data_IF_980333422049
#
_entry.id   IF_980333422049
#
_cell.length_a   1.000
_cell.length_b   1.000
_cell.length_c   1.000
_cell.angle_alpha   90.00
_cell.angle_beta   90.00
_cell.angle_gamma   90.00
#
_symmetry.space_group_name_H-M   'P 1'
#
loop_
_entity.id
_entity.type
_entity.pdbx_description
1 polymer ?
#
# COMPACT_ATOMS: atom_id res chain seq x y z
N UNK A 1 45.99 -1.61 12.32
CA UNK A 1 45.25 -0.08 12.14
C UNK A 1 45.39 1.00 11.38
N UNK A 2 46.69 1.35 10.88
CA UNK A 2 46.80 2.22 9.64
C UNK A 2 46.26 1.44 8.57
N UNK A 3 46.51 0.88 8.33
CA UNK A 3 45.55 0.19 6.62
C UNK A 3 44.15 -0.07 6.81
N UNK A 4 43.77 0.26 7.95
CA UNK A 4 41.77 0.11 7.37
C UNK A 4 41.65 1.89 7.20
N UNK A 5 42.51 2.24 7.83
CA UNK A 5 42.18 4.06 7.80
C UNK A 5 42.48 4.93 6.82
N UNK A 6 43.75 3.91 5.91
CA UNK A 6 43.68 4.35 4.71
C UNK A 6 43.44 4.10 3.21
N UNK A 7 42.18 2.80 3.74
CA UNK A 7 41.26 1.91 2.84
C UNK A 7 40.33 3.11 2.81
N UNK A 8 39.90 3.28 3.88
CA UNK A 8 38.88 3.89 4.10
C UNK A 8 38.34 5.52 3.53
N UNK A 9 39.73 6.08 3.60
CA UNK A 9 40.05 7.83 2.83
C UNK A 9 40.10 7.43 1.41
N UNK A 10 40.99 6.33 1.05
CA UNK A 10 40.69 6.22 -0.19
C UNK A 10 39.24 5.56 -0.77
N UNK A 11 38.55 4.89 -0.34
CA UNK A 11 37.44 4.03 -1.09
C UNK A 11 36.23 4.37 -0.03
N UNK A 12 36.08 5.39 1.20
CA UNK A 12 35.10 5.45 1.66
C UNK A 12 34.00 5.89 1.15
N UNK A 13 33.96 6.64 -0.21
CA UNK A 13 32.34 6.95 -0.63
C UNK A 13 31.70 5.39 -1.30
N UNK A 14 32.15 4.49 -1.71
CA UNK A 14 32.00 3.80 -2.24
C UNK A 14 31.15 2.25 -0.92
N UNK A 15 31.77 2.60 0.06
CA UNK A 15 31.49 1.91 1.54
C UNK A 15 29.90 2.42 1.89
N UNK A 16 30.47 3.88 1.98
CA UNK A 16 29.24 5.01 2.50
C UNK A 16 27.97 4.14 1.63
N UNK A 17 28.44 4.83 0.13
CA UNK A 17 26.84 4.23 -0.90
C UNK A 17 26.41 3.58 -0.79
N UNK A 18 27.30 2.10 -0.21
CA UNK A 18 26.70 0.75 -0.31
C UNK A 18 25.96 0.24 0.72
N UNK A 19 26.47 0.89 2.25
CA UNK A 19 25.68 1.08 3.22
C UNK A 19 24.60 2.03 3.19
N UNK A 20 24.48 3.20 2.48
CA UNK A 20 22.62 3.56 2.26
C UNK A 20 22.33 2.78 1.26
N UNK A 21 22.70 2.44 0.01
CA UNK A 21 21.71 1.36 -0.20
C UNK A 21 21.40 0.27 0.22
N UNK A 22 22.03 -0.27 1.45
CA UNK A 22 21.67 -1.60 1.62
C UNK A 22 20.45 -0.76 2.84
N UNK A 23 20.64 0.25 3.75
CA UNK A 23 19.79 0.69 4.13
C UNK A 23 17.91 1.31 3.66
N UNK A 24 18.32 1.43 2.19
CA UNK A 24 17.04 2.00 1.92
C UNK A 24 16.43 1.23 1.05
N UNK A 25 17.04 -0.31 0.42
CA UNK A 25 16.50 -1.37 -0.09
C UNK A 25 16.08 -2.56 1.08
N UNK A 26 16.61 -2.43 2.09
CA UNK A 26 16.40 -4.03 3.21
C UNK A 26 15.37 -4.35 3.22
N UNK A 27 13.83 -3.52 2.58
CA UNK A 27 12.40 -4.09 2.68
C UNK A 27 12.25 -4.62 1.41
N UNK A 28 13.11 -4.46 0.51
CA UNK A 28 12.57 -4.98 -0.77
C UNK A 28 12.76 -6.17 -1.10
N UNK A 29 11.79 -6.55 -1.91
CA UNK A 29 11.91 -8.05 -2.18
C UNK A 29 12.89 -8.67 -3.34
N UNK A 30 13.38 -9.36 -2.69
CA UNK A 30 14.66 -10.28 -3.51
C UNK A 30 14.64 -11.00 -5.00
N UNK A 31 15.06 -10.58 -5.50
CA UNK A 31 15.11 -11.67 -6.69
C UNK A 31 15.89 -12.84 -6.58
N UNK A 32 15.77 -14.04 -7.52
CA UNK A 32 16.36 -15.37 -7.31
C UNK A 32 17.40 -15.03 -7.92
N UNK A 33 18.76 -15.97 -7.17
CA UNK A 33 20.06 -16.05 -7.22
C UNK A 33 20.40 -14.20 -6.56
N UNK A 34 20.11 -13.94 -5.96
CA UNK A 34 20.26 -12.34 -5.03
C UNK A 34 21.93 -12.63 -4.61
N UNK A 35 22.23 -13.54 -4.00
CA UNK A 35 23.45 -13.59 -3.36
C UNK A 35 24.88 -13.44 -4.58
N UNK A 36 24.71 -14.56 -5.84
CA UNK A 36 25.05 -14.20 -6.89
C UNK A 36 25.47 -12.91 -7.63
N UNK A 37 23.95 -12.16 -7.65
CA UNK A 37 24.07 -10.94 -8.37
C UNK A 37 24.89 -9.76 -7.14
N UNK A 38 24.40 -9.97 -6.24
CA UNK A 38 25.03 -8.57 -5.21
C UNK A 38 26.71 -8.86 -5.28
N UNK A 39 27.41 -10.19 -4.91
CA UNK A 39 28.37 -10.58 -5.32
C UNK A 39 29.15 -9.78 -7.11
N UNK A 40 28.37 -10.33 -7.28
CA UNK A 40 28.95 -9.76 -9.17
C UNK A 40 29.06 -8.06 -9.05
N UNK A 41 28.16 -7.28 -8.77
CA UNK A 41 27.81 -6.02 -8.48
C UNK A 41 28.78 -4.98 -7.38
N UNK A 42 29.43 -6.01 -6.57
CA UNK A 42 30.57 -5.65 -5.41
C UNK A 42 32.01 -5.41 -6.44
N UNK A 43 31.96 -6.89 -6.52
CA UNK A 43 33.17 -6.76 -7.80
C UNK A 43 32.63 -5.84 -9.17
N UNK A 44 31.99 -5.44 -9.68
CA UNK A 44 32.02 -4.61 -10.85
C UNK A 44 32.37 -3.31 -10.18
N UNK A 45 32.08 -2.67 -8.66
CA UNK A 45 32.47 -1.41 -7.86
C UNK A 45 33.76 -1.40 -7.42
N UNK A 46 34.35 -2.84 -7.17
CA UNK A 46 35.68 -2.54 -6.67
C UNK A 46 36.58 -3.09 -8.52
N UNK A 47 36.08 -3.41 -8.44
CA UNK A 47 37.35 -3.28 -10.36
C UNK A 47 37.10 -1.80 -11.21
N UNK A 48 35.87 -1.25 -10.73
CA UNK A 48 35.71 0.20 -11.07
C UNK A 48 37.01 1.19 -10.90
N UNK A 49 36.89 1.05 -9.35
CA UNK A 49 37.59 1.95 -8.62
C UNK A 49 38.91 1.61 -8.63
N UNK A 50 39.61 0.51 -8.58
CA UNK A 50 40.51 0.10 -9.04
C UNK A 50 41.24 0.81 -10.14
N UNK A 51 40.39 0.41 -11.63
CA UNK A 51 40.54 1.08 -12.63
C UNK A 51 40.51 2.81 -12.63
N UNK A 52 39.84 3.10 -11.90
CA UNK A 52 39.54 4.68 -12.44
C UNK A 52 40.80 5.35 -10.94
N UNK A 53 41.75 4.59 -10.16
CA UNK A 53 42.58 5.22 -9.50
C UNK A 53 43.85 5.89 -10.38
N UNK A 54 43.52 5.03 -11.77
CA UNK A 54 44.90 5.44 -12.86
C UNK A 54 44.24 6.93 -13.49
N UNK A 55 43.31 7.05 -13.49
CA UNK A 55 42.45 8.30 -14.11
C UNK A 55 43.06 9.70 -13.39
N UNK A 56 43.97 10.44 -14.16
CA UNK A 56 43.86 11.82 -13.56
C UNK A 56 42.71 12.45 -12.80
N UNK A 57 42.95 13.21 -11.23
CA UNK A 57 41.73 13.72 -10.71
C UNK A 57 41.57 14.81 -10.87
N UNK A 58 40.92 15.71 -11.35
CA UNK A 58 40.00 16.44 -11.63
C UNK A 58 38.32 16.76 -11.69
N UNK A 59 38.09 17.89 -11.56
CA UNK A 59 36.70 18.41 -11.43
C UNK A 59 36.01 17.57 -12.43
N UNK A 60 36.21 17.40 -13.68
CA UNK A 60 35.33 16.10 -14.56
C UNK A 60 35.33 15.03 -14.39
N UNK A 61 36.59 14.82 -13.69
CA UNK A 61 36.78 13.15 -13.42
C UNK A 61 36.09 12.90 -13.15
N UNK A 62 36.08 13.33 -11.29
CA UNK A 62 35.64 13.15 -10.11
C UNK A 62 34.05 13.34 -10.39
N UNK A 63 33.13 14.15 -10.88
CA UNK A 63 32.24 14.22 -11.01
C UNK A 63 31.50 13.02 -11.98
N UNK A 64 32.47 12.37 -12.79
CA UNK A 64 32.23 11.24 -13.80
C UNK A 64 32.00 10.09 -13.04
N UNK A 65 32.92 10.39 -11.94
CA UNK A 65 33.10 8.75 -10.98
C UNK A 65 32.29 8.69 -9.89
N UNK A 66 31.69 9.67 -9.40
CA UNK A 66 30.70 9.52 -8.47
C UNK A 66 29.20 9.45 -9.30
N UNK A 67 29.16 9.86 -10.68
CA UNK A 67 27.90 9.76 -11.37
C UNK A 67 27.79 8.27 -11.79
N UNK A 68 29.31 7.51 -12.07
CA UNK A 68 29.42 6.23 -12.68
C UNK A 68 28.98 5.49 -11.59
N UNK A 69 29.60 5.50 -10.22
CA UNK A 69 29.40 4.79 -9.02
C UNK A 69 27.20 4.77 -8.63
N UNK A 70 26.97 5.82 -8.81
CA UNK A 70 25.18 6.14 -8.70
C UNK A 70 24.90 5.09 -9.72
N UNK A 71 25.02 5.59 -10.89
CA UNK A 71 24.40 4.34 -11.91
C UNK A 71 24.53 2.88 -11.73
N UNK A 72 25.99 2.40 -11.56
CA UNK A 72 26.03 1.24 -11.16
C UNK A 72 25.46 0.73 -9.67
N UNK A 73 25.07 1.88 -8.55
CA UNK A 73 24.04 1.03 -7.68
C UNK A 73 22.95 0.89 -8.41
N UNK A 74 22.46 1.94 -9.11
CA UNK A 74 20.94 2.17 -9.71
C UNK A 74 20.76 0.59 -10.43
N UNK A 75 21.71 0.51 -11.20
CA UNK A 75 21.59 -0.91 -12.08
C UNK A 75 21.67 -2.02 -10.62
N UNK A 76 22.29 -2.25 -9.84
CA UNK A 76 22.59 -2.86 -9.06
C UNK A 76 21.50 -3.29 -8.22
N UNK A 77 21.02 -2.38 -7.94
CA UNK A 77 19.56 -2.63 -7.42
C UNK A 77 18.33 -2.90 -8.20
N UNK A 78 18.51 -2.45 -9.43
CA UNK A 78 17.57 -3.33 -10.70
C UNK A 78 17.44 -4.49 -10.64
N UNK A 79 19.09 -5.31 -10.72
CA UNK A 79 19.17 -6.54 -10.23
C UNK A 79 18.92 -7.40 -9.27
N UNK A 80 19.24 -6.90 -8.54
CA UNK A 80 19.11 -7.78 -6.87
C UNK A 80 17.72 -7.54 -6.53
N UNK A 81 16.89 -6.70 -7.18
CA UNK A 81 15.39 -6.63 -6.08
C UNK A 81 14.59 -6.48 -7.52
N UNK A 82 13.03 -7.29 -7.29
CA UNK A 82 11.91 -7.28 -7.99
C UNK A 82 11.15 -5.87 -7.77
N UNK A 83 12.03 -4.84 -8.46
CA UNK A 83 11.41 -3.67 -8.42
C UNK A 83 11.64 -3.29 -10.07
N UNK A 84 10.51 -1.92 -10.85
CA UNK A 84 10.86 -1.39 -12.13
C UNK A 84 12.71 -0.24 -11.91
N UNK A 85 12.66 -0.40 -12.99
CA UNK A 85 13.84 0.91 -13.07
C UNK A 85 13.32 2.01 -12.71
N UNK A 86 13.04 2.43 -12.95
CA UNK A 86 12.55 3.54 -12.28
C UNK A 86 12.57 3.71 -10.64
N UNK A 87 11.98 2.52 -10.14
CA UNK A 87 11.98 2.62 -8.65
C UNK A 87 13.31 2.01 -8.22
N UNK A 88 14.29 1.32 -8.77
CA UNK A 88 15.49 1.41 -9.00
C UNK A 88 16.72 2.65 -8.94
N UNK A 89 15.68 3.64 -9.91
CA UNK A 89 16.79 4.96 -9.85
C UNK A 89 16.55 6.08 -8.60
N UNK A 90 15.06 5.73 -8.25
CA UNK A 90 14.74 6.61 -7.07
C UNK A 90 15.88 5.85 -5.99
N UNK A 91 15.82 4.81 -5.60
CA UNK A 91 16.21 3.84 -4.37
C UNK A 91 17.61 4.70 -4.20
N UNK A 92 18.55 4.62 -6.10
CA UNK A 92 19.95 4.68 -5.56
C UNK A 92 19.94 6.70 -5.48
N UNK A 93 19.20 7.56 -5.78
CA UNK A 93 19.01 8.55 -5.61
C UNK A 93 18.82 8.60 -4.43
N UNK A 94 18.24 8.01 -3.48
CA UNK A 94 17.27 8.40 -1.85
C UNK A 94 18.95 7.64 -1.36
N UNK A 95 19.72 6.86 -1.62
CA UNK A 95 21.20 5.99 -1.28
C UNK A 95 21.69 7.15 -0.95
N UNK A 96 22.22 8.12 -2.61
CA UNK A 96 23.45 8.79 -3.09
C UNK A 96 22.92 10.11 -1.58
N UNK A 97 21.51 10.79 -1.86
CA UNK A 97 20.84 11.58 -1.42
C UNK A 97 21.88 11.57 0.65
N UNK A 98 21.06 10.54 0.91
CA UNK A 98 21.57 9.85 2.49
C UNK A 98 22.88 10.30 2.69
N UNK A 99 23.33 9.07 1.34
CA UNK A 99 24.93 8.98 1.89
C UNK A 99 25.41 10.69 1.68
N UNK A 100 25.10 11.49 0.94
CA UNK A 100 25.56 13.00 0.98
C UNK A 100 25.19 13.87 1.81
N UNK A 101 24.47 13.97 3.12
CA UNK A 101 23.60 14.30 4.02
C UNK A 101 25.00 13.57 4.89
N UNK A 102 25.19 12.43 5.35
CA UNK A 102 25.57 11.71 6.19
C UNK A 102 27.02 12.36 6.04
N UNK A 103 27.82 12.46 4.67
CA UNK A 103 29.18 12.79 4.63
C UNK A 103 29.63 14.03 5.13
N UNK A 104 28.63 15.20 4.32
CA UNK A 104 28.48 16.52 4.75
C UNK A 104 28.13 16.90 6.25
N UNK A 105 27.24 16.03 6.78
CA UNK A 105 27.32 16.39 8.35
C UNK A 105 28.36 16.04 9.15
N UNK A 106 29.06 15.14 9.03
CA UNK A 106 30.60 14.46 9.16
C UNK A 106 31.46 15.50 9.13
N UNK A 107 31.79 15.98 7.98
CA UNK A 107 32.45 16.78 7.77
C UNK A 107 32.68 18.32 8.17
N UNK A 108 31.22 18.25 8.44
CA UNK A 108 31.14 19.96 9.18
C UNK A 108 31.20 19.93 10.47
N UNK A 109 30.88 18.47 11.51
CA UNK A 109 31.58 18.52 12.83
C UNK A 109 32.22 18.31 12.70
N UNK A 110 33.44 17.63 11.88
CA UNK A 110 34.86 17.40 11.71
C UNK A 110 35.71 18.75 11.96
N UNK A 111 35.02 19.40 11.21
CA UNK A 111 35.60 20.62 10.93
C UNK A 111 35.72 21.43 11.74
N UNK A 112 34.42 21.54 12.94
CA UNK A 112 33.81 22.19 13.81
C UNK A 112 35.02 22.31 15.59
N UNK A 113 35.13 20.79 15.42
CA UNK A 113 36.02 20.32 16.23
C UNK A 113 37.78 20.35 16.36
N UNK A 114 37.94 20.42 14.82
CA UNK A 114 39.39 20.76 14.35
C UNK A 114 40.00 21.86 14.81
N UNK A 115 38.86 23.18 14.33
CA UNK A 115 39.10 24.60 14.53
C UNK A 115 38.57 24.73 16.32
N UNK A 116 38.15 24.33 17.23
CA UNK A 116 38.20 24.03 18.76
C UNK A 116 39.52 23.90 19.39
N UNK A 117 40.62 22.51 18.36
CA UNK A 117 41.72 22.37 18.98
C UNK A 117 42.67 21.60 17.77
N UNK A 118 43.37 22.08 17.44
CA UNK A 118 44.26 22.08 16.63
C UNK A 118 45.35 20.48 16.96
N UNK A 119 45.40 20.50 18.51
CA UNK A 119 46.32 19.04 18.58
C UNK A 119 45.51 18.20 18.75
N UNK A 120 43.71 17.63 18.12
CA UNK A 120 43.67 16.36 17.63
C UNK A 120 43.99 16.28 16.27
N UNK A 121 44.38 16.58 15.17
CA UNK A 121 44.59 16.18 13.81
C UNK A 121 44.71 14.39 13.72
N UNK A 122 45.67 13.85 15.01
CA UNK A 122 45.32 12.19 14.28
C UNK A 122 43.58 11.78 15.10
N UNK A 123 43.64 12.60 15.93
CA UNK A 123 42.26 11.51 16.27
C UNK A 123 40.69 12.12 15.41
N UNK A 124 41.19 13.17 14.38
CA UNK A 124 40.14 14.10 13.49
C UNK A 124 39.59 12.70 12.68
N UNK A 125 40.37 11.56 12.46
CA UNK A 125 39.43 10.08 11.41
C UNK A 125 38.86 9.56 11.75
N UNK A 126 39.21 9.38 13.13
CA UNK A 126 38.36 8.41 14.10
C UNK A 126 37.14 9.31 14.69
N UNK A 127 37.14 10.37 14.69
CA UNK A 127 35.99 11.40 14.97
C UNK A 127 35.03 11.29 13.93
N UNK A 128 35.60 11.34 12.12
CA UNK A 128 34.60 11.42 11.17
C UNK A 128 34.34 9.91 11.01
N UNK A 129 34.66 9.06 11.35
CA UNK A 129 34.13 7.71 11.25
C UNK A 129 32.87 7.35 11.97
N UNK A 130 33.48 8.07 13.50
CA UNK A 130 32.30 7.78 14.93
C UNK A 130 31.40 8.55 14.64
N UNK A 131 31.12 9.72 14.01
CA UNK A 131 30.21 10.54 13.64
C UNK A 131 28.98 10.38 12.50
N UNK A 132 29.89 9.82 11.39
CA UNK A 132 29.70 8.88 10.33
C UNK A 132 28.63 7.83 11.15
N UNK A 133 28.78 6.89 11.33
CA UNK A 133 28.47 5.56 12.03
C UNK A 133 27.27 6.80 13.03
N UNK A 134 27.00 7.06 13.94
CA UNK A 134 25.86 8.04 14.51
C UNK A 134 24.84 8.28 13.40
N UNK A 135 25.70 9.59 12.29
CA UNK A 135 24.66 10.05 11.35
C UNK A 135 23.48 9.43 10.46
N UNK A 136 24.50 7.89 10.59
CA UNK A 136 24.37 6.86 9.88
C UNK A 136 22.69 6.07 10.30
N UNK A 137 22.98 5.91 11.97
CA UNK A 137 22.06 5.44 12.20
C UNK A 137 21.28 6.29 12.74
N UNK A 138 21.30 7.89 12.96
CA UNK A 138 20.24 8.41 12.99
C UNK A 138 18.98 8.21 11.58
N UNK A 139 19.65 8.75 10.32
CA UNK A 139 19.14 8.59 9.31
C UNK A 139 18.16 7.69 9.31
N UNK A 140 19.32 6.00 9.64
CA UNK A 140 18.26 4.98 9.45
C UNK A 140 17.03 4.54 10.28
N UNK A 141 17.08 5.43 11.53
CA UNK A 141 15.74 5.49 11.80
C UNK A 141 14.71 6.27 11.83
N UNK A 142 14.72 7.65 11.02
CA UNK A 142 14.34 8.56 10.75
C UNK A 142 13.85 8.36 8.91
N UNK A 143 15.10 8.76 8.00
CA UNK A 143 15.17 8.63 6.38
C UNK A 143 14.14 7.19 6.21
N UNK A 144 14.90 6.00 6.61
CA UNK A 144 14.68 5.28 5.76
C UNK A 144 12.97 4.65 5.46
N UNK A 145 12.41 4.83 7.40
CA UNK A 145 10.83 4.74 7.93
C UNK A 145 9.84 5.32 6.66
N UNK A 146 10.49 6.45 6.23
CA UNK A 146 9.83 7.34 5.18
C UNK A 146 9.98 7.38 3.91
N UNK A 147 10.65 6.74 3.94
CA UNK A 147 10.83 6.08 2.27
C UNK A 147 10.65 4.77 1.76
N UNK A 148 9.58 4.34 2.51
CA UNK A 148 8.77 3.48 2.30
C UNK A 148 7.66 2.95 1.92
N UNK A 149 7.36 3.32 0.33
CA UNK A 149 5.78 2.95 -0.33
C UNK A 149 5.14 2.01 -0.13
N UNK A 150 4.02 1.88 0.04
CA UNK A 150 3.12 0.74 -0.03
C UNK A 150 2.63 -0.48 -1.22
N UNK A 151 3.31 0.78 -2.19
CA UNK A 151 2.53 0.81 -3.77
C UNK A 151 3.38 0.78 -4.17
N UNK A 152 4.80 -0.28 -4.41
CA UNK A 152 5.55 -0.58 -5.71
C UNK A 152 5.19 -0.56 -7.35
N UNK A 153 3.44 -0.39 -7.12
CA UNK A 153 3.00 -0.85 -8.30
C UNK A 153 2.42 0.50 -9.17
N UNK A 154 2.99 1.49 -8.70
CA UNK A 154 2.85 3.02 -9.33
C UNK A 154 3.91 3.11 -9.57
N UNK A 155 4.48 3.57 -10.51
CA UNK A 155 5.53 3.90 -10.87
C UNK A 155 5.95 5.43 -11.26
N UNK A 156 6.82 5.91 -10.64
CA UNK A 156 7.24 7.10 -10.29
C UNK A 156 7.32 7.50 -12.31
N UNK A 157 6.59 8.70 -12.34
CA UNK A 157 6.61 9.31 -13.61
C UNK A 157 7.79 9.54 -14.16
N UNK A 158 7.95 9.14 -15.91
CA UNK A 158 8.45 9.83 -16.33
C UNK A 158 9.58 10.97 -15.64
N UNK A 159 8.84 12.09 -15.59
CA UNK A 159 9.33 13.59 -14.92
C UNK A 159 9.59 13.27 -14.01
N UNK A 160 9.29 12.63 -13.10
CA UNK A 160 10.19 12.34 -11.76
C UNK A 160 11.13 11.98 -11.55
N UNK A 161 11.05 11.00 -12.54
CA UNK A 161 13.05 10.05 -12.63
C UNK A 161 13.33 10.99 -13.45
N UNK A 162 13.41 11.72 -14.81
CA UNK A 162 14.16 13.21 -15.10
C UNK A 162 14.38 13.97 -14.01
N UNK A 163 13.58 14.29 -13.53
CA UNK A 163 13.70 15.54 -12.35
C UNK A 163 15.16 14.24 -10.97
N UNK A 164 14.82 13.40 -10.87
CA UNK A 164 15.39 12.77 -9.76
C UNK A 164 16.75 12.36 -10.98
N UNK A 165 17.14 12.07 -11.92
CA UNK A 165 18.89 12.24 -12.44
C UNK A 165 19.12 13.45 -12.40
N UNK A 166 18.53 14.33 -13.38
CA UNK A 166 18.57 16.02 -13.16
C UNK A 166 19.30 16.58 -11.74
N UNK A 167 18.84 16.40 -10.57
CA UNK A 167 19.54 16.58 -8.75
C UNK A 167 20.01 15.81 -8.70
N UNK A 168 20.13 14.64 -9.05
CA UNK A 168 21.75 13.44 -8.50
C UNK A 168 22.65 14.83 -9.44
N UNK A 169 22.77 14.73 -10.82
CA UNK A 169 24.07 15.22 -11.93
C UNK A 169 24.07 16.88 -11.02
N UNK A 170 23.32 17.40 -10.91
CA UNK A 170 23.43 19.00 -10.54
C UNK A 170 23.62 19.05 -9.20
N UNK A 171 23.66 18.13 -8.15
CA UNK A 171 24.16 18.12 -7.16
C UNK A 171 25.83 17.49 -6.61
N UNK A 172 25.94 16.26 -7.48
CA UNK A 172 27.52 16.09 -7.84
C UNK A 172 28.73 17.26 -8.96
N UNK A 173 27.93 17.80 -9.90
CA UNK A 173 28.47 18.75 -10.08
C UNK A 173 29.06 20.18 -9.98
N UNK A 174 28.02 20.32 -9.01
CA UNK A 174 27.91 21.94 -7.81
C UNK A 174 28.84 21.45 -6.47
N UNK A 175 28.95 20.22 -6.37
CA UNK A 175 30.07 19.67 -5.03
C UNK A 175 31.19 19.93 -5.55
N UNK A 176 31.54 19.37 -6.88
CA UNK A 176 32.89 19.13 -7.24
C UNK A 176 33.70 20.08 -7.59
N UNK A 177 32.63 20.84 -8.60
CA UNK A 177 32.92 22.48 -9.02
C UNK A 177 33.62 23.16 -7.33
N UNK A 178 32.74 23.32 -6.40
CA UNK A 178 32.63 24.24 -5.27
C UNK A 178 33.93 23.72 -4.51
N UNK A 179 34.67 22.35 -4.40
CA UNK A 179 35.63 22.00 -4.27
C UNK A 179 36.97 22.39 -5.01
N UNK A 180 36.94 22.49 -6.24
CA UNK A 180 37.95 22.95 -7.05
C UNK A 180 37.96 24.14 -6.44
N UNK A 181 36.93 25.04 -6.50
CA UNK A 181 37.50 26.47 -6.35
C UNK A 181 37.42 27.10 -5.21
N UNK A 182 37.12 26.55 -3.99
CA UNK A 182 37.38 26.67 -2.18
C UNK A 182 38.13 26.43 -1.55
N UNK A 183 39.23 25.35 -1.92
CA UNK A 183 40.19 25.16 -1.06
C UNK A 183 41.06 26.20 -0.54
N UNK A 184 41.63 27.04 -1.22
CA UNK A 184 42.77 27.80 -0.98
C UNK A 184 42.67 28.93 -0.35
N UNK A 185 40.85 29.56 -0.96
CA UNK A 185 41.19 30.90 -0.31
C UNK A 185 40.18 31.50 0.49
N UNK A 186 39.32 30.96 0.99
CA UNK A 186 38.03 31.28 1.93
C UNK A 186 37.64 30.41 2.98
N UNK A 187 38.05 29.89 4.15
CA UNK A 187 37.22 29.13 5.05
C UNK A 187 36.20 28.96 5.79
N UNK A 188 35.67 30.16 5.38
CA UNK A 188 34.41 30.67 5.92
C UNK A 188 33.26 30.56 5.21
N UNK A 189 34.09 31.23 4.03
CA UNK A 189 33.12 30.43 2.63
C UNK A 189 32.46 29.53 2.63
N UNK A 190 33.25 28.42 2.53
CA UNK A 190 33.65 26.95 3.20
C UNK A 190 32.52 26.65 3.20
N UNK A 191 32.20 26.97 5.27
CA UNK A 191 31.76 26.49 5.91
C UNK A 191 30.11 26.84 5.73
N UNK A 192 29.81 28.50 5.33
CA UNK A 192 28.36 29.01 4.85
C UNK A 192 28.01 28.09 3.68
N UNK A 193 28.40 27.78 3.01
CA UNK A 193 28.23 26.89 1.84
C UNK A 193 27.99 25.37 2.26
N UNK A 194 28.88 25.22 2.85
CA UNK A 194 28.34 23.31 3.01
C UNK A 194 27.34 24.05 4.00
N UNK A 195 26.81 24.27 4.62
CA UNK A 195 25.98 24.76 5.28
C UNK A 195 24.48 24.83 5.03
N UNK A 196 24.34 25.68 3.90
CA UNK A 196 23.32 25.59 3.04
C UNK A 196 23.23 24.63 1.86
N UNK A 197 24.01 24.16 1.49
CA UNK A 197 24.03 22.35 0.41
C UNK A 197 23.50 21.75 1.72
N UNK A 198 23.99 21.46 2.93
CA UNK A 198 22.88 20.39 3.93
C UNK A 198 21.79 20.95 4.16
N UNK A 199 21.62 21.95 4.43
CA UNK A 199 19.89 22.32 4.97
C UNK A 199 19.26 21.99 3.34
N UNK A 200 19.39 22.51 2.31
CA UNK A 200 19.11 22.35 0.72
C UNK A 200 18.69 21.13 0.40
N UNK A 201 19.87 19.80 0.77
CA UNK A 201 19.73 18.78 0.88
C UNK A 201 18.97 17.73 1.76
N UNK A 202 18.65 18.15 2.45
CA UNK A 202 17.73 17.73 3.68
C UNK A 202 16.49 18.18 3.41
N UNK A 203 16.13 19.66 3.08
CA UNK A 203 14.21 20.06 2.43
C UNK A 203 14.17 18.96 1.21
N UNK A 204 14.80 18.78 0.25
CA UNK A 204 15.10 18.32 -1.05
C UNK A 204 14.54 16.83 -0.55
N UNK A 205 15.40 16.48 0.35
CA UNK A 205 14.66 14.80 0.71
C UNK A 205 13.92 14.84 1.03
N UNK A 206 13.28 15.15 2.11
CA UNK A 206 12.00 15.60 2.64
C UNK A 206 11.00 16.05 1.57
N UNK A 207 11.44 17.21 0.92
CA UNK A 207 9.97 16.59 -0.56
C UNK A 207 9.87 15.53 -0.90
N UNK A 208 10.99 14.70 -1.73
CA UNK A 208 11.01 13.78 -2.19
C UNK A 208 10.35 12.75 -1.36
N UNK A 209 10.08 12.69 -0.33
CA UNK A 209 9.55 11.76 0.20
C UNK A 209 7.95 12.01 0.51
N UNK A 210 7.12 13.31 0.87
CA UNK A 210 6.26 14.49 0.52
C UNK A 210 5.54 13.92 -0.71
N UNK A 211 6.40 13.74 -1.91
CA UNK A 211 5.06 13.41 -3.03
C UNK A 211 5.39 11.92 -3.24
N UNK A 212 6.05 10.91 -2.76
CA UNK A 212 5.74 9.72 -2.36
C UNK A 212 4.39 9.31 -1.71
N UNK A 213 4.67 9.70 -0.48
CA UNK A 213 3.23 9.51 0.22
C UNK A 213 2.11 10.45 -0.72
N UNK A 214 2.22 11.26 -0.81
CA UNK A 214 1.03 11.93 -2.05
C UNK A 214 0.80 11.18 -2.90
N UNK A 215 1.28 10.51 -3.29
CA UNK A 215 1.24 9.73 -4.69
C UNK A 215 0.84 8.33 -4.01
N UNK A 216 1.11 7.39 -3.28
CA UNK A 216 0.19 6.37 -2.74
C UNK A 216 -1.39 6.81 -1.77
N UNK A 217 -1.41 8.23 -1.12
CA UNK A 217 -2.62 8.64 -0.54
C UNK A 217 -3.44 8.83 -1.90
N UNK A 218 -3.17 9.16 -3.33
CA UNK A 218 -3.84 9.40 -4.35
C UNK A 218 -4.50 8.31 -5.12
N UNK A 219 -3.93 6.86 -5.40
CA UNK A 219 -4.03 5.99 -5.45
C UNK A 219 -4.81 5.06 -4.44
N UNK A 220 -4.31 4.95 -3.26
CA UNK A 220 -5.39 4.41 -2.10
C UNK A 220 -6.85 4.91 -2.50
N UNK A 221 -7.04 6.22 -2.96
CA UNK A 221 -8.51 7.14 -2.86
C UNK A 221 -8.61 6.76 -4.54
N UNK A 222 -7.80 6.65 -5.33
CA UNK A 222 -8.36 5.96 -6.84
C UNK A 222 -8.95 4.84 -6.52
N UNK A 223 -8.50 3.78 -5.98
CA UNK A 223 -9.43 2.41 -5.49
C UNK A 223 -10.56 2.43 -4.82
N UNK A 224 -10.29 2.98 -3.92
CA UNK A 224 -11.52 3.26 -3.01
C UNK A 224 -12.85 3.31 -3.85
N UNK A 225 -12.46 4.79 -4.59
CA UNK A 225 -13.89 5.28 -5.36
C UNK A 225 -14.31 4.30 -6.56
N UNK A 226 -13.03 3.38 -7.07
CA UNK A 226 -13.42 2.66 -8.17
C UNK A 226 -14.04 1.09 -7.28
N UNK A 227 -13.77 0.97 -6.42
CA UNK A 227 -14.54 -0.03 -5.71
C UNK A 227 -16.32 0.10 -5.12
N UNK A 228 -16.13 1.41 -4.54
CA UNK A 228 -17.62 2.20 -4.39
C UNK A 228 -18.40 2.23 -5.57
N UNK A 229 -17.96 2.71 -7.11
CA UNK A 229 -18.84 2.71 -8.18
C UNK A 229 -18.98 1.15 -8.54
N UNK A 230 -18.57 0.00 -8.46
CA UNK A 230 -18.61 -1.26 -8.98
C UNK A 230 -19.41 -1.82 -7.66
N UNK A 231 -19.53 -1.09 -6.43
CA UNK A 231 -20.75 -1.52 -5.48
C UNK A 231 -22.15 -0.96 -5.71
N UNK A 232 -21.80 0.40 -6.32
CA UNK A 232 -23.09 1.11 -6.84
C UNK A 232 -23.80 0.28 -8.05
N UNK A 233 -22.74 0.08 -8.79
CA UNK A 233 -23.50 -0.85 -10.04
C UNK A 233 -24.32 -2.20 -9.55
N UNK A 234 -23.58 -3.19 -9.37
CA UNK A 234 -23.66 -4.57 -8.50
C UNK A 234 -25.56 -4.03 -7.89
N UNK A 235 -25.87 -3.17 -6.93
CA UNK A 235 -26.71 -2.57 -6.44
C UNK A 235 -27.95 -2.67 -7.56
N UNK A 236 -27.47 -1.87 -8.34
CA UNK A 236 -28.36 -1.12 -9.76
C UNK A 236 -29.10 -2.15 -10.43
N UNK A 237 -27.95 -3.67 -10.85
CA UNK A 237 -28.56 -4.15 -11.42
C UNK A 237 -29.17 -5.81 -10.64
N UNK A 238 -28.95 -5.82 -9.66
CA UNK A 238 -29.84 -6.08 -8.69
C UNK A 238 -30.95 -5.48 -8.64
N UNK A 239 -31.60 -4.80 -8.36
CA UNK A 239 -32.66 -3.78 -8.28
C UNK A 239 -33.06 -3.84 -9.76
N UNK A 240 -32.61 -3.55 -10.76
CA UNK A 240 -33.12 -4.04 -12.22
C UNK A 240 -33.64 -5.62 -12.42
N UNK A 241 -33.25 -6.48 -11.79
CA UNK A 241 -33.24 -7.78 -11.82
C UNK A 241 -34.36 -7.94 -10.95
N UNK A 242 -34.69 -7.76 -9.90
CA UNK A 242 -35.86 -7.66 -8.90
C UNK A 242 -37.04 -7.57 -9.52
N UNK A 243 -37.15 -6.36 -10.32
CA UNK A 243 -37.80 -5.35 -10.87
C UNK A 243 -38.59 -6.28 -12.01
N UNK A 244 -37.78 -6.88 -12.79
CA UNK A 244 -37.77 -7.85 -13.48
C UNK A 244 -38.67 -9.12 -13.18
N UNK A 245 -38.27 -9.57 -12.96
CA UNK A 245 -38.63 -10.82 -11.80
C UNK A 245 -40.08 -10.41 -11.88
N UNK A 246 -40.44 -9.24 -11.10
CA UNK A 246 -41.35 -9.33 -10.23
C UNK A 246 -42.79 -8.77 -11.31
N UNK A 247 -42.28 -8.26 -12.48
CA UNK A 247 -42.71 -7.83 -13.77
C UNK A 247 -43.16 -9.38 -14.47
N UNK A 248 -42.35 -10.28 -14.73
CA UNK A 248 -42.99 -11.87 -14.96
C UNK A 248 -43.62 -12.70 -14.09
N UNK A 249 -43.26 -12.22 -12.73
CA UNK A 249 -44.72 -13.32 -11.97
C UNK A 249 -45.51 -12.88 -11.98
N UNK A 250 -46.32 -11.10 -12.40
CA UNK A 250 -47.48 -10.57 -12.33
C UNK A 250 -47.82 -10.97 -13.70
N UNK A 251 -46.97 -11.13 -14.41
CA UNK A 251 -47.41 -11.36 -16.34
C UNK A 251 -47.59 -13.05 -16.34
N UNK A 252 -47.42 -14.03 -15.35
CA UNK A 252 -47.31 -15.13 -15.46
C UNK A 252 -48.81 -15.86 -14.22
N UNK A 253 -48.66 -14.53 -13.32
CA UNK A 253 -49.98 -14.57 -12.33
C UNK A 253 -51.51 -14.50 -13.40
N UNK A 254 -51.64 -13.50 -14.21
CA UNK A 254 -52.27 -13.15 -15.05
C UNK A 254 -52.71 -13.99 -16.08
N UNK A 255 -51.87 -14.88 -16.95
CA UNK A 255 -51.90 -15.77 -17.25
C UNK A 255 -52.80 -17.26 -16.77
N UNK A 256 -52.24 -17.58 -15.53
CA UNK A 256 -53.04 -18.46 -14.74
C UNK A 256 -54.41 -18.16 -13.97
N UNK A 257 -54.86 -16.81 -14.05
CA UNK A 257 -56.12 -16.51 -13.73
C UNK A 257 -57.00 -16.87 -15.25
N UNK A 258 -56.08 -16.64 -16.57
CA UNK A 258 -56.91 -16.57 -17.81
C UNK A 258 -56.94 -18.23 -17.91
N UNK A 259 -56.44 -19.04 -17.49
CA UNK A 259 -56.13 -20.34 -17.84
C UNK A 259 -57.16 -20.85 -16.81
N UNK A 260 -57.63 -20.40 -15.84
CA UNK A 260 -58.49 -21.26 -14.83
C UNK A 260 -59.49 -21.97 -15.04
N UNK A 261 -60.16 -21.97 -16.45
CA UNK A 261 -61.33 -22.58 -16.69
C UNK A 261 -60.89 -24.07 -17.35
N UNK A 262 -59.35 -24.42 -17.33
CA UNK A 262 -59.20 -25.52 -18.54
C UNK A 262 -58.06 -25.93 -17.72
N UNK A 263 -57.71 -25.98 -16.21
CA UNK A 263 -57.04 -26.54 -15.90
C UNK A 263 -57.15 -27.41 -14.63
N UNK A 264 -56.80 -28.52 -13.97
CA UNK A 264 -57.32 -29.24 -12.77
C UNK A 264 -57.06 -28.61 -11.74
N UNK A 265 -58.00 -28.29 -10.79
CA UNK A 265 -57.61 -27.02 -9.71
C UNK A 265 -56.45 -27.27 -8.72
N UNK A 266 -56.15 -28.54 -8.53
CA UNK A 266 -54.95 -29.14 -7.52
C UNK A 266 -53.75 -28.27 -8.48
N UNK A 267 -53.56 -28.61 -9.63
CA UNK A 267 -51.99 -28.43 -10.20
C UNK A 267 -52.14 -26.94 -10.95
N UNK A 268 -53.27 -26.12 -10.66
CA UNK A 268 -53.41 -24.23 -10.56
C UNK A 268 -52.96 -24.26 -9.58
N UNK A 269 -53.17 -24.52 -8.48
CA UNK A 269 -53.26 -24.04 -6.70
C UNK A 269 -51.31 -24.33 -6.68
N UNK A 270 -50.85 -25.78 -7.33
CA UNK A 270 -49.28 -25.62 -6.73
C UNK A 270 -48.97 -24.85 -8.13
N UNK A 271 -48.91 -24.34 -8.88
CA UNK A 271 -48.62 -23.31 -10.09
C UNK A 271 -48.55 -21.83 -9.47
N UNK A 272 -49.90 -21.23 -8.66
CA UNK A 272 -49.54 -19.87 -8.38
C UNK A 272 -48.84 -20.07 -7.13
N UNK A 273 -48.85 -21.04 -5.86
CA UNK A 273 -48.05 -21.13 -4.98
C UNK A 273 -46.50 -21.08 -5.29
N UNK A 274 -46.48 -21.59 -6.16
CA UNK A 274 -44.61 -21.09 -6.82
C UNK A 274 -44.74 -20.01 -7.56
N UNK A 275 -45.91 -19.27 -7.96
CA UNK A 275 -45.20 -18.10 -8.40
C UNK A 275 -45.40 -17.01 -7.05
N UNK A 276 -46.43 -16.93 -6.49
CA UNK A 276 -46.71 -16.57 -5.15
C UNK A 276 -45.59 -16.39 -4.47
N UNK A 277 -44.67 -17.59 -4.39
CA UNK A 277 -43.11 -18.06 -3.59
C UNK A 277 -42.21 -16.30 -4.63
N UNK A 278 -42.17 -15.83 -5.90
CA UNK A 278 -41.06 -14.95 -6.16
C UNK A 278 -42.09 -13.58 -6.42
N UNK A 279 -43.23 -13.44 -5.86
CA UNK A 279 -44.02 -12.11 -5.61
C UNK A 279 -44.12 -11.66 -4.13
N UNK A 280 -43.09 -12.21 -3.33
CA UNK A 280 -43.12 -11.55 -1.74
C UNK A 280 -42.92 -10.10 -1.89
N UNK A 281 -43.58 -9.25 -2.15
CA UNK A 281 -43.09 -7.44 -2.00
C UNK A 281 -42.79 -7.52 -0.58
N UNK A 282 -41.41 -7.53 -0.27
CA UNK A 282 -40.98 -6.83 0.82
C UNK A 282 -41.41 -5.48 0.76
N UNK A 283 -41.55 -5.11 2.00
CA UNK A 283 -41.97 -3.49 2.59
C UNK A 283 -41.93 -3.62 3.36
N UNK A 284 -40.20 -2.78 3.86
CA UNK A 284 -39.67 -2.73 5.42
C UNK A 284 -39.84 -1.50 5.73
N UNK A 285 -40.00 -0.04 4.76
CA UNK A 285 -40.04 0.97 4.34
C UNK A 285 -38.66 1.64 3.94
N UNK A 286 -37.71 0.95 3.62
CA UNK A 286 -36.21 1.31 3.44
C UNK A 286 -36.39 0.48 1.84
N UNK A 287 -35.71 0.88 0.76
CA UNK A 287 -36.33 0.83 -0.32
C UNK A 287 -34.53 -0.54 -1.00
N UNK A 288 -33.73 0.23 -0.53
CA UNK A 288 -32.37 -0.72 -0.11
C UNK A 288 -32.55 -1.85 0.42
N UNK A 289 -32.98 -2.15 1.73
CA UNK A 289 -33.02 -3.08 2.43
C UNK A 289 -34.46 -4.35 1.57
N UNK A 290 -35.49 -3.36 1.42
CA UNK A 290 -36.45 -4.18 0.69
C UNK A 290 -36.07 -4.87 -1.11
N UNK A 291 -35.47 -4.62 -1.75
CA UNK A 291 -34.87 -5.06 -2.76
C UNK A 291 -33.63 -5.74 -2.42
N UNK A 292 -32.82 -5.63 -1.44
CA UNK A 292 -31.68 -6.85 -0.71
C UNK A 292 -32.38 -8.17 -0.02
N UNK A 293 -33.35 -7.90 0.44
CA UNK A 293 -34.27 -8.80 1.22
C UNK A 293 -34.90 -9.65 -0.61
N UNK A 294 -35.59 -8.92 -0.70
CA UNK A 294 -36.70 -9.66 -1.96
C UNK A 294 -35.28 -10.68 -3.05
N UNK A 295 -33.99 -10.05 -2.83
CA UNK A 295 -32.94 -10.51 -4.03
C UNK A 295 -32.28 -12.04 -3.11
N UNK A 296 -32.65 -12.05 -1.65
CA UNK A 296 -32.38 -13.11 -1.33
C UNK A 296 -32.84 -13.92 -0.64
N UNK A 297 -34.24 -13.42 -0.72
CA UNK A 297 -35.24 -14.54 -0.41
C UNK A 297 -35.34 -15.23 -1.67
N UNK A 298 -35.22 -15.24 -2.78
CA UNK A 298 -34.98 -15.89 -3.96
C UNK A 298 -33.96 -17.05 -4.17
N UNK A 299 -32.74 -16.45 -3.72
CA UNK A 299 -31.66 -17.43 -3.61
C UNK A 299 -31.72 -18.38 -2.28
N UNK A 300 -32.32 -17.88 -1.06
CA UNK A 300 -32.58 -18.95 0.18
C UNK A 300 -33.41 -20.02 -0.23
N UNK A 301 -34.71 -19.37 -1.12
CA UNK A 301 -35.63 -20.25 -1.10
C UNK A 301 -35.33 -21.75 -2.88
N UNK A 302 -34.12 -20.87 -3.07
CA UNK A 302 -33.63 -22.04 -4.23
C UNK A 302 -33.12 -22.66 -3.54
N UNK A 303 -32.39 -22.75 -2.22
CA UNK A 303 -31.14 -23.75 -1.76
C UNK A 303 -32.30 -24.41 -0.80
N UNK A 304 -33.48 -24.54 -0.37
CA UNK A 304 -34.10 -25.11 1.19
C UNK A 304 -34.23 -24.10 2.05
N UNK A 305 -33.77 -22.89 1.68
CA UNK A 305 -33.59 -22.16 3.36
C UNK A 305 -34.69 -21.28 3.61
N UNK A 306 -35.09 -21.51 4.74
CA UNK A 306 -36.01 -20.27 5.34
C UNK A 306 -35.60 -19.37 5.80
N UNK A 307 -35.64 -17.95 5.30
CA UNK A 307 -35.09 -16.61 5.64
C UNK A 307 -36.69 -16.20 6.52
N UNK A 308 -36.79 -16.04 7.53
CA UNK A 308 -37.84 -15.16 8.32
C UNK A 308 -37.07 -13.58 8.94
N UNK A 309 -37.97 -12.68 8.51
CA UNK A 309 -37.51 -11.25 8.71
C UNK A 309 -38.66 -10.40 9.39
N UNK A 310 -38.19 -9.47 10.63
CA UNK A 310 -38.79 -8.14 11.05
C UNK A 310 -38.26 -7.20 10.78
N UNK A 311 -38.48 -6.26 10.22
CA UNK A 311 -37.63 -4.94 9.84
C UNK A 311 -38.38 -3.93 9.66
N UNK A 312 -38.22 -2.81 10.90
CA UNK A 312 -38.45 -1.56 10.40
C UNK A 312 -37.58 -0.88 9.51
N UNK A 313 -37.12 -0.51 8.50
CA UNK A 313 -36.50 -0.09 7.72
C UNK A 313 -36.60 1.13 7.65
N UNK A 314 -37.75 1.68 7.67
CA UNK A 314 -37.68 3.74 8.19
C UNK A 314 -36.74 3.78 8.94
N UNK A 315 -36.12 2.91 10.51
CA UNK A 315 -35.09 3.37 11.04
C UNK A 315 -34.04 3.56 10.40
N UNK A 316 -33.84 2.75 9.31
CA UNK A 316 -32.67 2.73 9.07
C UNK A 316 -32.43 4.40 7.96
N UNK A 317 -33.05 5.29 8.00
CA UNK A 317 -32.87 6.39 6.80
C UNK A 317 -31.86 7.30 7.32
N UNK A 318 -30.62 7.24 8.53
CA UNK A 318 -29.26 8.07 9.00
C UNK A 318 -29.06 7.05 8.61
N UNK A 319 -28.56 5.77 8.02
CA UNK A 319 -27.69 4.93 7.02
C UNK A 319 -27.88 5.74 5.68
N UNK A 320 -26.54 5.73 4.73
CA UNK A 320 -26.83 6.14 3.44
C UNK A 320 -27.20 4.54 2.67
N UNK A 321 -28.15 4.35 1.49
CA UNK A 321 -27.92 3.22 0.38
C UNK A 321 -26.97 2.24 0.64
N UNK A 322 -25.60 2.25 -0.18
CA UNK A 322 -24.36 2.10 0.14
C UNK A 322 -23.86 1.13 1.33
N UNK A 323 -24.14 2.19 2.83
CA UNK A 323 -24.00 1.59 3.89
C UNK A 323 -25.45 0.20 4.19
N UNK A 324 -26.32 0.89 3.65
CA UNK A 324 -27.28 -0.41 3.96
C UNK A 324 -26.96 -1.91 3.11
N UNK A 325 -27.08 -1.78 2.32
CA UNK A 325 -26.56 -2.58 1.13
C UNK A 325 -25.39 -3.26 2.11
N UNK A 326 -24.18 -2.81 2.18
CA UNK A 326 -22.63 -3.36 2.37
C UNK A 326 -23.37 -4.24 3.60
N UNK A 327 -24.09 -3.71 5.16
CA UNK A 327 -23.95 -3.84 6.51
C UNK A 327 -24.92 -5.09 6.36
N UNK A 328 -25.98 -5.32 5.60
CA UNK A 328 -27.06 -6.24 5.49
C UNK A 328 -26.86 -7.19 4.29
N UNK A 329 -26.08 -7.14 3.45
CA UNK A 329 -25.90 -8.00 2.42
C UNK A 329 -24.72 -8.81 2.59
N UNK A 330 -23.53 -8.41 3.56
CA UNK A 330 -22.94 -9.35 3.63
C UNK A 330 -22.86 -9.66 5.21
N UNK A 331 -23.70 -9.17 5.74
CA UNK A 331 -24.51 -10.36 6.88
C UNK A 331 -25.21 -11.59 6.26
N UNK A 332 -25.96 -11.55 5.38
CA UNK A 332 -26.87 -12.46 4.77
C UNK A 332 -26.00 -13.08 3.71
N UNK A 333 -25.33 -12.94 3.63
CA UNK A 333 -24.45 -13.44 2.48
C UNK A 333 -23.40 -14.39 3.88
N UNK A 334 -23.14 -14.33 4.67
CA UNK A 334 -22.61 -15.11 5.74
C UNK A 334 -23.38 -15.63 6.01
N UNK A 335 -24.64 -15.56 6.64
CA UNK A 335 -25.70 -16.43 7.18
C UNK A 335 -26.00 -17.64 5.79
N UNK A 336 -26.31 -17.35 4.61
CA UNK A 336 -26.49 -18.19 3.89
C UNK A 336 -25.47 -19.04 3.59
N UNK A 337 -23.87 -18.86 3.84
CA UNK A 337 -22.97 -19.77 3.10
C UNK A 337 -22.61 -20.65 4.83
N UNK A 338 -23.13 -19.96 5.82
CA UNK A 338 -22.89 -20.77 7.47
C UNK A 338 -23.91 -21.68 7.17
N UNK A 339 -24.89 -21.76 6.65
CA UNK A 339 -26.40 -22.70 6.28
C UNK A 339 -26.44 -23.68 5.75
N UNK A 340 -26.10 -23.34 4.02
CA UNK A 340 -25.42 -23.97 3.19
C UNK A 340 -25.33 -25.27 2.86
N UNK A 341 -24.06 -25.72 3.79
CA UNK A 341 -23.51 -26.86 4.20
C UNK A 341 -24.73 -27.59 5.37
N UNK A 342 -24.88 -27.24 6.09
CA UNK A 342 -26.19 -28.34 6.73
C UNK A 342 -26.98 -28.80 6.69
N UNK A 343 -27.60 -29.83 7.29
CA UNK A 343 -28.80 -30.31 7.35
C UNK A 343 -29.62 -29.32 6.86
N UNK A 344 -31.28 -30.10 5.88
CA UNK A 344 -32.51 -29.29 5.79
C UNK A 344 -33.00 -28.79 7.18
N UNK A 345 -32.97 -29.56 8.13
CA UNK A 345 -33.35 -29.17 9.25
C UNK A 345 -33.09 -27.83 10.24
N UNK A 346 -31.82 -27.39 9.58
CA UNK A 346 -31.36 -26.52 10.32
C UNK A 346 -30.98 -25.31 9.22
N UNK A 347 -31.50 -25.27 8.13
CA UNK A 347 -31.55 -24.41 6.99
C UNK A 347 -32.36 -22.66 7.28
N UNK A 348 -31.93 -22.54 8.39
CA UNK A 348 -32.74 -21.19 8.54
C UNK A 348 -32.13 -20.08 9.59
N UNK A 349 -32.29 -18.73 8.68
CA UNK A 349 -31.83 -17.88 9.05
C UNK A 349 -33.30 -16.56 9.71
N UNK A 350 -32.33 -16.06 10.47
CA UNK A 350 -33.79 -14.87 11.14
C UNK A 350 -32.96 -13.36 11.03
N UNK A 351 -33.99 -12.79 10.48
CA UNK A 351 -33.44 -10.90 10.95
C UNK A 351 -34.82 -10.36 11.09
N UNK A 352 -33.80 -9.54 11.99
CA UNK A 352 -34.59 -8.37 13.20
C UNK A 352 -33.81 -7.01 12.78
N UNK A 353 -34.67 -5.93 12.59
CA UNK A 353 -34.54 -4.94 12.53
C UNK A 353 -35.82 -3.74 13.12
N UNK A 354 -35.39 -3.39 14.43
CA UNK A 354 -36.44 -2.54 15.40
C UNK A 354 -35.90 -1.74 15.92
N UNK A 355 -36.53 -0.47 16.48
CA UNK A 355 -36.16 0.70 17.56
C UNK A 355 -36.52 -0.14 19.22
N UNK A 356 -35.61 0.15 19.66
CA UNK A 356 -35.43 -0.18 21.49
C UNK A 356 -35.08 0.80 22.26
N UNK A 357 -36.07 0.94 23.30
CA UNK A 357 -35.29 2.63 23.78
C UNK A 357 -34.21 3.44 23.47
N UNK A 358 -34.45 3.69 22.51
CA UNK A 358 -34.09 5.13 21.87
C UNK A 358 -32.94 4.59 21.07
N UNK A 359 -32.58 3.17 21.11
CA UNK A 359 -31.47 2.26 20.03
C UNK A 359 -31.97 1.91 19.09
N UNK A 360 -31.49 1.32 18.04
CA UNK A 360 -31.64 0.69 16.31
C UNK A 360 -30.85 -0.94 17.44
N UNK A 361 -31.88 -1.60 17.50
CA UNK A 361 -31.37 -2.99 17.55
C UNK A 361 -31.56 -3.61 15.80
N UNK A 362 -30.20 -4.47 15.78
CA UNK A 362 -30.56 -5.17 14.70
C UNK A 362 -30.13 -5.94 14.87
N UNK A 363 -30.59 -7.42 15.02
CA UNK A 363 -30.47 -8.82 14.77
C UNK A 363 -30.30 -10.13 14.34
N UNK A 364 -29.27 -10.59 13.93
CA UNK A 364 -29.11 -11.83 12.24
C UNK A 364 -28.99 -13.00 13.40
N UNK A 365 -29.60 -13.76 12.98
CA UNK A 365 -29.09 -15.29 13.84
C UNK A 365 -29.39 -16.87 12.22
N UNK A 366 -28.38 -17.54 12.60
CA UNK A 366 -28.25 -18.30 11.65
C UNK A 366 -27.98 -19.68 12.41
N UNK A 367 -28.22 -20.92 11.60
CA UNK A 367 -27.52 -21.69 12.43
C UNK A 367 -25.81 -22.12 12.27
N UNK A 368 -24.74 -22.85 12.40
CA UNK A 368 -23.43 -23.27 12.10
C UNK A 368 -23.01 -24.38 12.61
N UNK A 369 -22.33 -24.94 11.66
CA UNK A 369 -21.52 -25.90 11.94
C UNK A 369 -20.76 -26.88 13.16
N UNK A 370 -19.96 -25.77 13.36
CA UNK A 370 -19.46 -25.26 14.82
C UNK A 370 -18.81 -24.13 15.59
N UNK A 371 -18.72 -24.45 16.93
CA UNK A 371 -18.85 -23.29 17.42
C UNK A 371 -17.78 -22.16 16.50
N UNK A 372 -17.69 -20.53 16.81
CA UNK A 372 -17.22 -19.72 16.23
C UNK A 372 -16.00 -19.30 17.39
N UNK A 373 -14.70 -19.40 16.81
CA UNK A 373 -13.57 -18.91 17.40
C UNK A 373 -13.67 -17.90 17.67
N UNK A 374 -13.68 -16.55 18.49
CA UNK A 374 -12.70 -15.15 18.42
C UNK A 374 -11.93 -14.72 18.87
N UNK A 375 -11.24 -13.69 17.97
CA UNK A 375 -10.13 -13.48 18.63
C UNK A 375 -10.28 -12.09 18.82
N UNK A 376 -9.84 -11.38 19.50
CA UNK A 376 -9.77 -9.77 20.00
C UNK A 376 -11.16 -9.48 20.05
N UNK A 377 -12.38 -10.25 19.89
CA UNK A 377 -13.97 -10.01 20.12
C UNK A 377 -14.31 -10.04 18.55
N UNK A 378 -13.58 -10.23 17.54
CA UNK A 378 -13.82 -10.74 16.47
C UNK A 378 -14.03 -12.17 15.90
N UNK A 379 -15.48 -12.68 15.28
CA UNK A 379 -14.99 -14.30 14.45
C UNK A 379 -13.64 -14.25 13.73
N UNK A 380 -12.65 -15.17 14.16
CA UNK A 380 -11.74 -16.24 13.47
C UNK A 380 -12.77 -16.01 11.77
N UNK A 381 -12.12 -15.98 10.73
CA UNK A 381 -12.30 -16.73 9.00
C UNK A 381 -11.83 -18.34 9.29
N UNK A 382 -12.88 -18.98 8.67
CA UNK A 382 -12.48 -20.10 8.29
C UNK A 382 -11.84 -20.82 6.91
N UNK A 383 -11.91 -19.43 6.05
CA UNK A 383 -11.52 -19.46 5.17
C UNK A 383 -9.70 -19.37 4.70
N UNK A 384 -9.27 -19.81 3.81
CA UNK A 384 -7.59 -19.98 3.83
C UNK A 384 -7.17 -19.37 3.08
N UNK A 385 -7.69 -17.91 2.80
CA UNK A 385 -6.99 -16.85 2.09
C UNK A 385 -7.41 -15.93 3.26
N UNK A 386 -6.52 -15.19 4.10
CA UNK A 386 -6.98 -14.50 4.97
C UNK A 386 -6.58 -12.91 4.69
N UNK A 387 -6.10 -12.84 3.28
CA UNK A 387 -5.73 -11.72 2.84
C UNK A 387 -7.08 -10.77 1.99
N UNK A 388 -7.84 -12.18 1.59
CA UNK A 388 -9.15 -11.10 1.00
C UNK A 388 -10.60 -11.30 1.60
N UNK A 389 -10.52 -11.99 2.67
CA UNK A 389 -11.68 -12.55 3.55
C UNK A 389 -11.36 -11.56 4.86
N UNK A 390 -12.61 -11.55 5.90
CA UNK A 390 -12.99 -11.42 7.08
C UNK A 390 -13.15 -9.16 6.76
N UNK A 391 -13.22 -8.74 5.68
CA UNK A 391 -13.23 -7.42 5.80
C UNK A 391 -15.07 -7.02 6.19
N UNK A 392 -15.55 -7.65 5.46
CA UNK A 392 -17.17 -8.22 5.99
C UNK A 392 -17.81 -7.73 7.34
N UNK A 393 -16.99 -8.31 8.59
CA UNK A 393 -17.41 -8.10 9.93
C UNK A 393 -16.58 -6.90 10.49
N UNK A 394 -15.09 -6.32 9.73
CA UNK A 394 -14.65 -5.11 10.35
C UNK A 394 -15.12 -3.58 9.45
N UNK A 395 -15.99 -3.58 8.16
CA UNK A 395 -16.50 -2.69 7.96
C UNK A 395 -17.60 -1.95 8.81
#
# INVERSE_FOLDING_TARGET
>A
MSTVIDLFERHGYVLELLACVAATTWKLERQERFAARLTGILLAEVCFTIVWEQVPHNLYTESLRTFLLWSIAAVGIRLCFRIAAAWAVFYATAAGTMQHIIYRGAKLLQNAVYHMDRQYWAWSRWVYLGLFVLLFAVCCLTLTRRLHSRNLGTLPGRTMTFIMVGYQLSMNIFVNLFNAFSVDSAPRIFTVYSVYDEVTTILLFFLLCEILQHSDAEWDNMVLQQMMRQQRQQMELSKETVELINIKCHDIRKQLYTLGSRVPTEELDELKKAVDIYDSTVKTGNETLDVLLAERSIVCKGRGIQLDYIADGAKLDFLKPGEVYSLFGNALDNAIEAVTPLEPDRHYIGLQVRAERGMLLIRMENCAAEPLHFVDGLPQTTKGDARWHGFGVKS
#
